data_IF_173065411394
#
_entry.id   IF_173065411394
#
_cell.length_a   1.000
_cell.length_b   1.000
_cell.length_c   1.000
_cell.angle_alpha   90.00
_cell.angle_beta   90.00
_cell.angle_gamma   90.00
#
_symmetry.space_group_name_H-M   'P 1'
#
loop_
_entity.id
_entity.type
_entity.pdbx_description
1 polymer ?
#
# COMPACT_ATOMS: atom_id res chain seq x y z
N UNK A 1 11.30 -7.72 15.85
CA UNK A 1 10.35 -6.49 15.18
C UNK A 1 9.04 -5.67 15.16
N UNK A 2 8.64 -4.94 15.78
CA UNK A 2 7.35 -4.87 16.09
C UNK A 2 6.54 -3.73 15.10
N UNK A 3 5.74 -4.16 14.14
CA UNK A 3 4.66 -3.80 13.42
C UNK A 3 3.50 -2.79 14.02
N UNK A 4 3.04 -2.00 13.58
CA UNK A 4 2.20 -1.19 13.71
C UNK A 4 1.16 -1.19 12.57
N UNK A 5 -0.29 -1.93 12.48
CA UNK A 5 -1.26 -1.81 12.13
C UNK A 5 -2.29 -0.82 12.11
N UNK A 6 -2.64 0.23 11.39
CA UNK A 6 -3.65 1.12 11.38
C UNK A 6 -5.05 0.90 10.45
N UNK A 7 -5.79 -0.19 11.75
CA UNK A 7 -7.29 -0.67 10.82
C UNK A 7 -8.09 0.57 10.60
N UNK A 8 -8.24 0.98 9.14
CA UNK A 8 -9.48 1.70 9.01
C UNK A 8 -10.96 0.91 8.90
N UNK A 9 -11.12 -0.03 10.22
CA UNK A 9 -12.76 -0.56 9.65
C UNK A 9 -12.77 -1.47 9.10
N UNK A 10 -11.53 -2.08 8.59
CA UNK A 10 -11.67 -2.93 7.02
C UNK A 10 -11.82 -4.50 8.18
N UNK A 11 -12.32 -4.92 6.87
CA UNK A 11 -12.80 -6.91 7.05
C UNK A 11 -11.49 -7.88 7.27
N UNK A 12 -10.33 -6.98 5.89
CA UNK A 12 -8.88 -7.84 5.86
C UNK A 12 -8.27 -7.15 6.83
N UNK A 13 -8.31 -6.75 8.05
CA UNK A 13 -7.04 -5.66 8.62
C UNK A 13 -6.27 -7.08 9.04
N UNK A 14 -6.97 -8.01 9.49
CA UNK A 14 -7.05 -9.57 10.32
C UNK A 14 -6.36 -9.97 9.04
N UNK A 15 -6.55 -10.65 8.46
CA UNK A 15 -5.44 -11.25 7.66
C UNK A 15 -4.26 -10.66 7.08
N UNK A 16 -4.41 -9.05 7.09
CA UNK A 16 -2.69 -8.27 6.78
C UNK A 16 -2.05 -8.83 8.44
N UNK A 17 -2.58 -9.03 9.52
CA UNK A 17 -1.94 -9.57 10.52
C UNK A 17 -1.64 -10.63 10.73
N UNK A 18 -2.39 -11.81 10.05
CA UNK A 18 -1.86 -13.21 9.73
C UNK A 18 -0.87 -13.12 9.13
N UNK A 19 -0.71 -12.44 7.66
CA UNK A 19 0.20 -12.73 7.26
C UNK A 19 1.48 -12.09 7.08
N UNK A 20 1.21 -10.88 7.80
CA UNK A 20 2.71 -10.75 8.58
C UNK A 20 3.44 -11.15 9.59
N UNK A 21 2.14 -11.98 10.44
CA UNK A 21 3.02 -12.70 11.43
C UNK A 21 3.51 -14.03 10.84
N UNK A 22 2.99 -14.77 9.73
CA UNK A 22 3.31 -15.69 9.40
C UNK A 22 5.07 -15.15 8.92
N UNK A 23 4.56 -14.13 8.38
CA UNK A 23 6.08 -13.95 7.20
C UNK A 23 7.16 -13.52 8.26
N UNK A 24 6.95 -12.94 9.28
CA UNK A 24 8.44 -12.72 10.60
C UNK A 24 8.41 -13.77 11.07
N UNK A 25 7.34 -14.79 11.61
CA UNK A 25 7.93 -15.91 12.48
C UNK A 25 8.35 -16.75 11.25
N UNK A 26 8.52 -17.12 10.04
CA UNK A 26 9.21 -17.29 9.13
C UNK A 26 10.76 -16.75 9.30
N UNK A 27 10.97 -16.05 9.58
CA UNK A 27 11.98 -15.03 8.74
C UNK A 27 13.05 -14.91 10.40
N UNK A 28 12.44 -14.88 11.52
CA UNK A 28 13.16 -14.54 12.53
C UNK A 28 13.01 -16.10 13.32
N UNK A 29 12.75 -17.05 12.99
CA UNK A 29 12.50 -18.06 14.08
C UNK A 29 12.01 -18.30 15.44
N UNK A 30 11.06 -16.67 15.37
CA UNK A 30 10.52 -16.48 16.70
C UNK A 30 8.77 -17.02 16.73
N UNK A 31 8.39 -17.19 17.51
CA UNK A 31 6.82 -17.44 17.80
C UNK A 31 6.29 -16.18 18.45
N UNK A 32 7.32 -15.17 18.61
CA UNK A 32 6.60 -13.64 19.34
C UNK A 32 6.80 -12.43 18.11
N UNK A 33 5.70 -12.17 17.20
CA UNK A 33 5.47 -11.39 16.79
C UNK A 33 4.95 -10.05 16.97
N UNK A 34 5.53 -9.82 17.92
CA UNK A 34 5.07 -8.00 17.79
C UNK A 34 3.91 -7.20 16.72
N UNK A 35 3.13 -7.69 16.75
CA UNK A 35 2.25 -6.76 15.70
C UNK A 35 1.16 -6.30 16.39
N UNK A 36 1.06 -4.97 16.19
CA UNK A 36 -0.40 -4.11 16.78
C UNK A 36 -0.85 -3.61 15.85
N UNK A 37 -2.39 -3.98 16.20
CA UNK A 37 -3.47 -3.59 15.70
C UNK A 37 -4.79 -2.68 16.34
N UNK A 38 -4.62 -0.97 15.53
CA UNK A 38 -5.64 -0.11 16.31
C UNK A 38 -5.67 0.44 15.17
N UNK A 39 -6.98 1.03 15.83
CA UNK A 39 -7.90 1.87 14.88
C UNK A 39 -7.48 3.15 14.50
N UNK A 40 -7.99 3.64 13.52
CA UNK A 40 -7.22 4.84 12.87
C UNK A 40 -7.57 5.91 13.90
N UNK A 41 -8.44 5.95 14.97
CA UNK A 41 -8.94 6.91 15.64
C UNK A 41 -8.39 7.07 17.21
N UNK A 42 -8.16 5.73 17.45
CA UNK A 42 -7.05 5.09 18.76
C UNK A 42 -5.89 5.74 19.19
N UNK A 43 -5.19 5.81 18.34
CA UNK A 43 -3.81 6.35 18.81
C UNK A 43 -3.97 7.83 18.55
N UNK A 44 -3.09 8.63 19.54
CA UNK A 44 -2.23 9.97 18.91
C UNK A 44 -1.01 10.00 18.74
N UNK A 45 -0.42 10.24 17.99
CA UNK A 45 0.71 10.59 17.08
C UNK A 45 1.79 10.45 18.46
N UNK A 46 1.98 10.78 19.23
CA UNK A 46 2.72 10.42 20.54
C UNK A 46 2.58 9.12 21.44
N UNK A 47 1.50 8.79 21.21
CA UNK A 47 1.53 7.28 21.76
C UNK A 47 2.11 6.17 20.59
N UNK A 48 2.04 6.51 19.36
CA UNK A 48 2.73 5.99 18.78
C UNK A 48 3.98 6.16 18.65
N UNK A 49 4.44 7.37 18.91
CA UNK A 49 6.05 7.48 19.21
C UNK A 49 6.42 6.57 20.40
N UNK A 50 5.73 6.49 21.34
CA UNK A 50 5.86 6.21 22.79
C UNK A 50 6.21 4.49 22.30
N UNK A 51 5.00 3.81 21.36
CA UNK A 51 4.97 2.53 20.99
C UNK A 51 6.44 2.25 20.33
N UNK A 52 6.74 3.29 19.42
CA UNK A 52 8.33 3.12 18.71
C UNK A 52 8.31 1.75 17.66
N UNK A 53 7.12 1.82 16.69
CA UNK A 53 7.38 0.73 15.85
C UNK A 53 8.28 0.75 14.25
N UNK A 54 9.00 -0.48 14.51
CA UNK A 54 9.39 -0.44 13.57
C UNK A 54 9.38 -0.40 11.93
N UNK A 55 8.04 -1.03 11.56
CA UNK A 55 7.07 0.00 10.37
C UNK A 55 5.18 -0.04 11.06
N UNK A 56 4.99 0.57 9.96
CA UNK A 56 3.37 0.95 9.84
C UNK A 56 2.80 0.46 8.95
N UNK A 57 1.71 -0.12 9.10
CA UNK A 57 0.95 -0.58 7.80
C UNK A 57 -0.52 0.25 7.86
N UNK A 58 -0.70 0.75 7.07
CA UNK A 58 -1.79 1.83 6.67
C UNK A 58 -3.18 0.74 6.15
N UNK A 59 -4.20 0.29 6.64
CA UNK A 59 -5.08 -1.52 6.20
C UNK A 59 -6.20 0.03 4.92
N UNK A 60 -6.45 -1.10 4.18
CA UNK A 60 -7.64 -1.17 3.28
C UNK A 60 -8.92 -0.22 4.32
N UNK A 61 -9.64 0.17 3.70
CA UNK A 61 -11.17 0.65 4.45
C UNK A 61 -12.21 0.93 3.72
N UNK A 62 -13.04 1.63 4.41
CA UNK A 62 -14.64 2.56 3.11
C UNK A 62 -14.21 3.40 3.22
N UNK A 63 -14.83 4.10 2.29
CA UNK A 63 -15.56 5.25 1.92
C UNK A 63 -13.83 6.38 1.78
N UNK A 64 -13.54 7.69 2.02
CA UNK A 64 -12.41 7.87 1.14
C UNK A 64 -11.09 9.10 2.18
N UNK A 65 -10.33 9.06 2.24
CA UNK A 65 -9.65 9.69 2.87
C UNK A 65 -10.03 11.26 3.21
N UNK A 66 -9.99 11.34 2.47
CA UNK A 66 -10.42 13.52 2.52
C UNK A 66 -11.72 13.26 3.81
N UNK A 67 -12.47 11.95 4.12
CA UNK A 67 -13.32 11.99 5.11
C UNK A 67 -12.74 11.77 6.47
N UNK A 68 -12.46 12.55 7.31
CA UNK A 68 -12.02 11.90 8.62
C UNK A 68 -12.85 10.96 9.48
N UNK A 69 -13.57 10.96 9.02
CA UNK A 69 -14.70 9.37 9.65
C UNK A 69 -14.35 8.43 9.46
N UNK A 70 -13.32 8.25 8.49
CA UNK A 70 -12.66 6.91 7.79
C UNK A 70 -11.42 6.81 7.68
N UNK A 71 -10.58 8.10 7.59
CA UNK A 71 -9.31 8.03 7.67
C UNK A 71 -8.89 8.40 9.34
N UNK A 72 -9.23 8.49 10.13
CA UNK A 72 -8.93 8.89 11.41
C UNK A 72 -7.65 10.00 11.65
N UNK A 73 -6.65 9.64 12.09
CA UNK A 73 -5.85 10.07 12.38
C UNK A 73 -4.42 9.44 11.39
N UNK A 74 -4.83 9.03 10.39
CA UNK A 74 -3.87 8.14 9.56
C UNK A 74 -2.91 9.89 8.73
N UNK A 75 -3.61 10.52 8.55
CA UNK A 75 -3.09 11.53 7.18
C UNK A 75 -2.08 12.52 8.61
N UNK A 76 -2.06 12.53 9.93
CA UNK A 76 -1.18 12.95 10.92
C UNK A 76 0.02 12.09 11.01
N UNK A 77 0.24 10.68 10.80
CA UNK A 77 0.81 9.50 10.73
C UNK A 77 1.53 9.52 10.01
N UNK A 78 0.99 9.61 8.36
CA UNK A 78 1.98 9.77 7.40
C UNK A 78 2.85 11.08 7.41
N UNK A 79 2.35 11.64 7.60
CA UNK A 79 3.03 13.40 7.49
C UNK A 79 4.14 13.70 8.96
N UNK A 80 4.22 13.18 10.04
CA UNK A 80 4.31 13.40 11.36
C UNK A 80 5.98 12.03 11.18
N UNK A 81 5.40 10.81 11.21
CA UNK A 81 6.23 9.61 11.25
C UNK A 81 6.40 9.23 10.03
N UNK A 82 5.93 9.32 8.86
CA UNK A 82 6.86 8.56 7.64
C UNK A 82 8.00 8.74 7.22
N UNK A 83 8.42 10.08 7.12
CA UNK A 83 9.95 10.83 7.25
C UNK A 83 10.83 10.04 7.87
N UNK A 84 10.50 9.49 9.17
CA UNK A 84 11.08 8.39 10.12
C UNK A 84 10.90 6.93 9.93
N UNK A 85 9.68 6.63 10.10
CA UNK A 85 9.38 5.19 9.86
C UNK A 85 8.78 4.69 9.03
N UNK A 86 9.26 3.46 7.84
CA UNK A 86 8.51 3.14 6.67
C UNK A 86 7.06 2.89 6.93
N UNK A 87 6.20 3.50 6.75
CA UNK A 87 4.78 3.20 5.92
C UNK A 87 4.33 2.49 4.78
N UNK A 88 3.39 1.39 4.64
CA UNK A 88 2.77 1.07 3.61
C UNK A 88 1.29 1.05 3.75
N UNK A 89 1.02 1.97 2.60
CA UNK A 89 -1.04 2.62 2.42
C UNK A 89 -0.90 1.27 1.68
N UNK A 90 -2.37 0.41 1.92
CA UNK A 90 -2.98 -0.62 1.31
C UNK A 90 -4.59 0.13 0.70
N UNK A 91 -4.56 0.14 -0.70
CA UNK A 91 -6.05 0.06 -1.09
C UNK A 91 -6.45 2.03 -0.40
N UNK A 92 -7.40 2.05 0.65
CA UNK A 92 -7.30 3.70 1.19
C UNK A 92 -6.17 3.78 1.94
N UNK A 93 -5.11 3.43 2.52
CA UNK A 93 -4.03 3.61 2.91
C UNK A 93 -3.68 4.48 1.64
N UNK A 94 -2.91 3.81 0.63
CA UNK A 94 -2.55 4.53 -0.64
C UNK A 94 -3.00 5.81 -0.88
N UNK A 95 -4.10 5.67 -1.07
CA UNK A 95 -5.34 6.75 -1.53
C UNK A 95 -4.71 7.69 -0.41
N UNK A 96 -5.08 7.79 0.59
CA UNK A 96 -4.80 8.57 2.23
C UNK A 96 -3.38 9.20 2.08
N UNK A 97 -2.32 8.54 1.68
CA UNK A 97 -0.87 9.14 1.07
C UNK A 97 -0.81 9.74 0.38
N UNK A 98 -1.40 9.85 -1.23
CA UNK A 98 -1.56 10.41 -1.85
C UNK A 98 -2.04 11.47 -1.74
N UNK A 99 -3.49 11.92 -1.06
CA UNK A 99 -4.05 12.80 -0.42
C UNK A 99 -3.23 13.68 0.98
N UNK A 100 -2.89 12.98 1.71
CA UNK A 100 -2.02 13.72 2.23
C UNK A 100 -0.85 14.88 1.79
N UNK A 101 -0.19 14.57 0.84
CA UNK A 101 0.94 15.33 0.09
C UNK A 101 -0.08 16.34 -1.44
N UNK A 102 -1.17 15.98 -0.95
CA UNK A 102 -2.29 17.23 -2.22
C UNK A 102 -2.51 16.83 -3.37
N UNK A 103 -2.16 15.29 -3.41
CA UNK A 103 -3.09 14.72 -4.69
C UNK A 103 -4.07 14.42 -4.55
N UNK A 104 -5.06 14.02 -5.47
CA UNK A 104 -6.85 14.54 -5.61
C UNK A 104 -7.02 12.79 -6.06
N UNK A 105 -8.21 12.43 -4.77
CA UNK A 105 -9.12 10.99 -5.22
C UNK A 105 -10.30 11.08 -5.97
N UNK A 106 -10.22 10.17 -7.01
CA UNK A 106 -11.73 10.55 -7.67
C UNK A 106 -11.94 9.10 -8.00
N UNK A 107 -13.65 9.08 -8.38
CA UNK A 107 -14.51 7.79 -8.94
C UNK A 107 -13.24 7.23 -10.14
N UNK A 108 -13.07 5.90 -10.35
CA UNK A 108 -12.80 5.08 -11.19
C UNK A 108 -13.75 5.11 -12.29
N UNK A 109 -13.00 5.18 -13.40
CA UNK A 109 -14.37 4.88 -15.07
C UNK A 109 -15.11 3.44 -14.53
N UNK A 110 -14.75 2.47 -13.89
CA UNK A 110 -14.94 1.03 -13.60
C UNK A 110 -15.04 0.93 -11.93
N UNK A 111 -16.07 0.65 -11.42
CA UNK A 111 -15.67 -0.27 -10.32
C UNK A 111 -14.97 -1.40 -9.87
N UNK A 112 -14.22 -1.54 -8.92
CA UNK A 112 -13.12 -3.15 -8.85
C UNK A 112 -13.75 -3.61 -7.63
N UNK A 113 -15.14 -4.39 -7.64
CA UNK A 113 -14.95 -5.45 -6.80
C UNK A 113 -15.33 -6.67 -6.75
N UNK A 114 -14.12 -7.14 -6.24
CA UNK A 114 -13.73 -8.57 -6.17
C UNK A 114 -13.29 -9.11 -7.76
N UNK A 115 -12.47 -8.18 -8.97
CA UNK A 115 -12.33 -8.13 -9.98
C UNK A 115 -10.79 -8.52 -9.92
N UNK A 116 -10.26 -9.10 -10.33
CA UNK A 116 -8.85 -9.59 -10.63
C UNK A 116 -8.12 -8.20 -12.25
N UNK A 117 -7.46 -8.25 -11.96
CA UNK A 117 -5.94 -7.22 -12.91
C UNK A 117 -4.64 -7.61 -13.00
N UNK A 118 -3.65 -7.55 -14.08
CA UNK A 118 -2.68 -7.95 -14.15
C UNK A 118 -1.39 -6.59 -13.54
N UNK A 119 -0.92 -6.47 -13.36
CA UNK A 119 0.12 -5.95 -12.35
C UNK A 119 1.35 -6.07 -13.37
N UNK A 120 1.62 -4.72 -14.18
CA UNK A 120 2.97 -4.45 -14.39
C UNK A 120 3.66 -3.57 -13.79
N UNK A 121 4.99 -3.79 -13.39
CA UNK A 121 5.46 -2.80 -11.86
C UNK A 121 7.29 -2.47 -12.24
N UNK A 122 8.28 -1.62 -11.56
CA UNK A 122 9.20 -1.39 -12.09
C UNK A 122 10.58 -1.58 -11.34
N UNK A 123 10.19 -3.47 -11.13
CA UNK A 123 10.58 -4.28 -10.25
C UNK A 123 11.67 -3.93 -9.27
N UNK A 124 11.33 -2.74 -8.29
CA UNK A 124 12.18 -2.08 -7.31
C UNK A 124 11.25 -1.84 -6.12
N UNK A 125 12.16 -1.69 -5.18
CA UNK A 125 11.49 -1.67 -3.53
C UNK A 125 10.82 -2.73 -3.14
N UNK A 126 9.17 -2.53 -3.38
CA UNK A 126 8.57 -4.01 -2.39
C UNK A 126 8.10 -4.50 -3.74
N UNK A 127 8.55 -4.59 -5.08
CA UNK A 127 8.36 -5.07 -6.19
C UNK A 127 9.44 -5.76 -6.36
N UNK A 128 10.83 -5.65 -5.91
CA UNK A 128 11.87 -6.72 -5.90
C UNK A 128 12.08 -7.60 -5.70
N UNK A 129 12.13 -8.75 -7.55
CA UNK A 129 11.93 -9.84 -7.65
C UNK A 129 10.64 -10.75 -7.40
N UNK A 130 9.51 -9.47 -7.90
CA UNK A 130 8.18 -10.16 -7.93
C UNK A 130 7.84 -10.40 -9.53
N UNK A 131 7.72 -11.89 -9.80
CA UNK A 131 7.12 -11.71 -11.76
C UNK A 131 6.57 -10.32 -12.05
N UNK A 132 6.81 -10.17 -13.08
CA UNK A 132 5.67 -9.26 -13.56
C UNK A 132 4.31 -10.08 -13.92
N UNK A 133 3.26 -9.09 -14.43
CA UNK A 133 2.12 -9.95 -14.54
C UNK A 133 1.26 -10.82 -14.17
N UNK A 134 1.48 -10.76 -12.81
CA UNK A 134 0.82 -11.00 -11.13
C UNK A 134 -0.33 -10.84 -11.46
N UNK A 135 -0.97 -11.78 -11.13
CA UNK A 135 -2.55 -11.49 -11.00
C UNK A 135 -2.80 -10.59 -9.64
N UNK A 136 -3.60 -9.54 -9.67
CA UNK A 136 -4.13 -8.73 -8.05
C UNK A 136 -5.38 -8.15 -8.34
N UNK A 137 -5.87 -8.84 -6.96
CA UNK A 137 -7.44 -8.39 -6.61
C UNK A 137 -7.16 -7.05 -5.85
N UNK A 138 -8.86 -6.97 -6.94
CA UNK A 138 -9.34 -4.98 -6.32
C UNK A 138 -10.03 -5.15 -5.82
N UNK A 139 -10.83 -4.21 -4.94
CA UNK A 139 -11.65 -3.71 -4.14
C UNK A 139 -12.20 -2.36 -4.02
N UNK A 140 -11.75 -1.42 -5.21
CA UNK A 140 -11.87 -0.02 -5.27
C UNK A 140 -13.12 0.37 -6.45
N UNK A 141 -13.75 1.27 -5.44
CA UNK A 141 -14.43 2.68 -6.51
C UNK A 141 -13.68 3.77 -6.74
N UNK A 142 -12.63 4.19 -5.93
CA UNK A 142 -12.33 4.72 -6.30
C UNK A 142 -10.34 4.73 -6.38
N UNK A 143 -9.82 6.10 -7.21
CA UNK A 143 -8.65 5.63 -7.70
C UNK A 143 -7.72 7.42 -7.60
N UNK A 144 -6.54 7.21 -7.66
CA UNK A 144 -5.53 8.25 -7.40
C UNK A 144 -6.11 8.92 -9.00
N UNK A 145 -6.42 10.48 -9.01
CA UNK A 145 -6.68 11.16 -10.24
C UNK A 145 -4.68 11.27 -10.51
N UNK A 146 -3.92 10.60 -11.67
CA UNK A 146 -2.99 10.47 -12.49
C UNK A 146 -2.63 12.23 -12.61
N UNK A 147 -2.82 13.09 -12.89
CA UNK A 147 -2.70 14.36 -12.98
C UNK A 147 -2.33 15.28 -12.34
N UNK A 148 -3.01 15.14 -11.23
CA UNK A 148 -2.71 15.31 -9.52
C UNK A 148 -1.87 14.67 -8.66
N UNK A 149 -0.72 14.06 -8.82
CA UNK A 149 -0.30 12.98 -8.13
C UNK A 149 1.19 14.03 -7.61
N UNK A 150 1.16 14.32 -6.73
CA UNK A 150 2.50 14.72 -6.39
C UNK A 150 3.74 14.60 -6.77
N UNK A 151 4.59 15.60 -6.93
CA UNK A 151 6.47 15.52 -7.45
C UNK A 151 7.29 14.70 -6.88
N UNK A 152 6.54 14.41 -5.68
CA UNK A 152 7.44 13.61 -4.69
C UNK A 152 7.43 11.88 -4.53
N UNK A 153 6.47 11.09 -5.30
CA UNK A 153 6.15 9.97 -6.09
C UNK A 153 6.50 9.72 -7.15
N UNK A 154 7.09 8.43 -6.90
CA UNK A 154 7.42 7.61 -8.48
C UNK A 154 6.45 6.48 -8.48
N UNK A 155 5.85 6.92 -9.62
CA UNK A 155 4.68 5.32 -10.25
C UNK A 155 5.49 4.24 -10.33
N UNK A 156 5.30 3.09 -9.60
CA UNK A 156 6.22 2.28 -9.57
C UNK A 156 5.19 0.84 -10.12
N UNK A 157 4.07 0.71 -10.18
CA UNK A 157 2.86 -0.03 -10.59
C UNK A 157 1.94 0.45 -11.47
N UNK A 158 1.14 -0.27 -12.25
CA UNK A 158 0.17 0.14 -13.25
C UNK A 158 -1.02 -0.94 -13.66
N UNK A 159 -2.14 -1.02 -13.46
CA UNK A 159 -2.70 -1.88 -14.19
C UNK A 159 -3.09 -2.40 -15.40
N UNK A 160 -2.62 -3.55 -15.65
CA UNK A 160 -2.89 -3.88 -17.33
C UNK A 160 -3.72 -4.60 -17.75
N UNK A 161 -4.38 -5.06 -19.07
CA UNK A 161 -5.18 -6.33 -19.28
C UNK A 161 -4.27 -7.77 -19.44
N UNK A 162 -5.31 -8.72 -19.47
CA UNK A 162 -4.47 -10.13 -19.67
C UNK A 162 -3.68 -10.09 -21.06
N UNK A 163 -3.97 -9.55 -22.21
CA UNK A 163 -3.28 -9.44 -23.47
C UNK A 163 -2.70 -8.42 -23.71
N UNK A 164 -1.82 -7.48 -22.67
CA UNK A 164 -0.91 -6.55 -22.90
C UNK A 164 0.48 -7.01 -23.29
N UNK A 165 1.13 -6.84 -24.34
CA UNK A 165 2.67 -7.32 -24.19
C UNK A 165 3.40 -6.63 -23.16
N UNK A 166 3.80 -7.67 -22.51
CA UNK A 166 4.57 -7.14 -21.16
C UNK A 166 5.73 -7.05 -21.31
N UNK A 167 6.64 -6.73 -22.84
CA UNK A 167 7.85 -6.23 -22.72
C UNK A 167 8.17 -4.67 -23.19
N UNK A 168 6.97 -3.95 -22.37
CA UNK A 168 6.66 -2.58 -22.39
C UNK A 168 8.08 -1.93 -21.59
N UNK A 169 9.10 -1.64 -22.00
CA UNK A 169 10.22 -1.14 -20.79
C UNK A 169 9.02 -0.13 -19.29
N UNK A 170 9.70 -1.03 -18.39
CA UNK A 170 9.20 -0.08 -16.96
C UNK A 170 9.52 1.41 -17.26
N UNK A 171 10.35 1.92 -17.83
CA UNK A 171 10.26 3.48 -18.11
C UNK A 171 8.90 3.89 -18.95
N UNK A 172 8.09 3.30 -19.34
CA UNK A 172 6.84 3.65 -19.96
C UNK A 172 5.79 3.72 -19.05
N UNK A 173 6.10 3.04 -18.01
CA UNK A 173 4.26 3.46 -16.76
C UNK A 173 3.85 4.46 -16.70
N UNK A 174 4.75 6.15 -17.36
CA UNK A 174 4.65 6.83 -16.36
C UNK A 174 3.54 7.52 -17.79
N UNK A 175 4.24 6.96 -19.35
CA UNK A 175 3.07 7.14 -20.29
C UNK A 175 2.31 6.16 -20.83
N UNK A 176 1.83 5.18 -19.78
CA UNK A 176 0.71 4.36 -19.33
C UNK A 176 -0.53 5.18 -19.05
N UNK A 177 0.06 5.96 -17.77
CA UNK A 177 -0.90 6.47 -17.17
C UNK A 177 -1.23 7.89 -18.14
N UNK A 178 -2.32 8.33 -18.38
CA UNK A 178 -3.77 8.55 -17.36
C UNK A 178 -4.62 7.49 -18.25
N UNK A 179 -4.25 6.47 -18.84
CA UNK A 179 -5.04 5.62 -19.70
C UNK A 179 -5.06 4.05 -18.61
N UNK A 180 -3.97 3.69 -17.95
CA UNK A 180 -4.10 3.07 -16.69
C UNK A 180 -4.19 3.30 -15.18
N UNK A 181 -4.30 2.56 -14.53
CA UNK A 181 -4.41 2.87 -13.00
C UNK A 181 -3.41 2.99 -12.42
N UNK A 182 -3.29 3.86 -11.18
CA UNK A 182 -1.75 3.78 -10.85
C UNK A 182 -2.14 2.69 -9.55
N UNK A 183 -1.34 1.82 -9.52
CA UNK A 183 -1.51 0.26 -8.70
C UNK A 183 0.02 0.40 -7.57
N UNK A 184 0.63 1.29 -7.77
CA UNK A 184 1.62 1.29 -6.51
C UNK A 184 2.45 2.24 -6.78
N UNK A 185 3.26 3.18 -5.69
CA UNK A 185 3.94 4.50 -5.78
C UNK A 185 4.63 3.99 -4.66
N UNK A 186 5.54 4.47 -4.52
CA UNK A 186 6.80 5.12 -3.32
C UNK A 186 7.62 6.57 -3.26
N UNK A 187 7.67 7.07 -2.18
CA UNK A 187 8.08 8.63 -1.98
C UNK A 187 9.38 8.37 -2.50
N UNK A 188 10.31 9.51 -3.22
CA UNK A 188 11.17 9.51 -3.68
C UNK A 188 12.12 9.36 -2.55
N UNK A 189 12.20 10.05 -1.44
CA UNK A 189 13.00 10.76 -0.12
C UNK A 189 12.55 9.72 1.17
N UNK A 190 11.39 9.56 1.52
CA UNK A 190 10.76 9.11 2.26
C UNK A 190 10.53 7.59 2.25
N UNK A 191 10.41 6.80 3.25
CA UNK A 191 10.33 5.38 3.17
C UNK A 191 8.88 4.86 3.26
N UNK A 192 7.95 5.84 2.53
CA UNK A 192 6.68 5.50 2.20
C UNK A 192 6.00 4.74 0.69
N UNK A 193 5.25 3.60 0.83
CA UNK A 193 5.21 3.03 -0.16
C UNK A 193 3.30 3.22 0.04
N UNK A 194 2.96 2.96 -1.55
CA UNK A 194 1.32 2.88 -1.20
C UNK A 194 1.29 1.07 -2.47
N UNK A 195 -0.15 0.72 -2.05
CA UNK A 195 -0.67 -0.36 -3.21
C UNK A 195 -1.90 0.13 -3.13
N UNK A 196 -2.19 -0.30 -4.63
CA UNK A 196 -4.14 0.44 -4.75
C UNK A 196 -4.88 -1.29 -4.72
N UNK A 197 -3.98 -2.36 -4.88
CA UNK A 197 -4.66 -3.85 -4.66
C UNK A 197 -4.11 -4.45 -3.12
N UNK A 198 -4.97 -5.28 -3.06
CA UNK A 198 -4.82 -5.76 -1.86
C UNK A 198 -3.88 -7.51 -1.75
N UNK A 199 -2.66 -7.28 -0.89
CA UNK A 199 -1.63 -8.31 -1.18
C UNK A 199 -2.08 -9.22 -0.04
N UNK A 200 -2.77 -9.10 0.65
CA UNK A 200 -3.89 -10.04 1.81
C UNK A 200 -4.96 -10.91 1.30
N UNK A 201 -4.93 -10.68 0.31
CA UNK A 201 -6.09 -11.12 -0.59
C UNK A 201 -5.56 -12.71 -1.26
N UNK A 202 -6.43 -13.57 -1.09
CA UNK A 202 -6.03 -15.58 -1.89
C UNK A 202 -6.19 -14.60 -3.35
N UNK A 203 -6.95 -14.10 -3.71
CA UNK A 203 -6.83 -13.97 -5.31
C UNK A 203 -5.71 -12.83 -5.87
N UNK A 204 -4.65 -12.37 -4.90
CA UNK A 204 -3.73 -11.97 -5.72
C UNK A 204 -2.22 -12.49 -5.15
N UNK A 205 -1.39 -12.68 -6.61
CA UNK A 205 -0.61 -13.65 -6.51
C UNK A 205 0.76 -12.66 -5.82
N UNK A 206 1.90 -13.25 -5.52
CA UNK A 206 3.12 -12.69 -4.70
C UNK A 206 3.03 -11.79 -3.87
N UNK A 207 1.57 -11.20 -3.22
CA UNK A 207 1.37 -10.77 -2.05
C UNK A 207 2.08 -11.07 -1.17
N UNK A 208 2.59 -11.81 -0.47
CA UNK A 208 3.49 -12.36 0.31
C UNK A 208 4.62 -11.50 0.46
N UNK A 209 5.24 -12.19 -0.92
CA UNK A 209 6.57 -11.83 -1.25
C UNK A 209 6.37 -10.44 -1.32
N UNK A 210 5.78 -9.52 -1.51
CA UNK A 210 5.55 -8.11 -1.48
C UNK A 210 5.52 -7.65 -0.17
N UNK A 211 4.61 -7.99 0.60
CA UNK A 211 4.87 -8.02 2.52
C UNK A 211 6.22 -8.27 2.58
N UNK A 212 6.98 -9.35 2.02
CA UNK A 212 7.85 -9.79 3.18
C UNK A 212 9.63 -8.72 2.78
N UNK A 213 8.91 -8.09 1.38
CA UNK A 213 9.74 -6.97 0.78
C UNK A 213 9.39 -5.82 1.62
N UNK A 214 8.19 -5.38 2.00
CA UNK A 214 8.35 -4.48 2.95
C UNK A 214 8.85 -4.26 4.41
N UNK A 215 9.02 -5.90 5.17
CA UNK A 215 9.01 -5.93 6.60
C UNK A 215 10.45 -5.97 6.23
N UNK A 216 11.22 -6.93 5.38
CA UNK A 216 12.88 -7.21 5.34
C UNK A 216 13.63 -6.56 4.25
N UNK A 217 12.95 -6.23 3.27
CA UNK A 217 13.83 -6.15 2.10
C UNK A 217 13.72 -4.56 1.51
N UNK A 218 13.42 -3.56 2.04
CA UNK A 218 13.65 -1.93 1.36
C UNK A 218 15.18 -1.71 1.74
N UNK A 219 15.74 -1.91 0.68
CA UNK A 219 17.03 -1.11 0.44
C UNK A 219 16.85 0.02 0.64
N UNK A 220 17.45 1.24 1.25
CA UNK A 220 17.43 2.82 1.42
C UNK A 220 18.65 3.17 0.28
#
# INVERSE_FOLDING_TARGET
>A
MKVLIIDNYDSFTFNLYQLCGEIIDKKLNQINNNIIVKRNDELTINEIKELNPDKIIISPGPGSPDKKKYFGNCQSIILELGPLIPILGICLGMQGIVYSFGGKIIYANEPMHGKTSFLLHDNKGIHNNIPQNIEIMRYHSLIIESKTLPNCFTINGVSVDQNEDVKKNINELIKLVPQKEIMAISHKTYPIYGIQYHPESFGSEGGKEILENFLFNLVR
#
